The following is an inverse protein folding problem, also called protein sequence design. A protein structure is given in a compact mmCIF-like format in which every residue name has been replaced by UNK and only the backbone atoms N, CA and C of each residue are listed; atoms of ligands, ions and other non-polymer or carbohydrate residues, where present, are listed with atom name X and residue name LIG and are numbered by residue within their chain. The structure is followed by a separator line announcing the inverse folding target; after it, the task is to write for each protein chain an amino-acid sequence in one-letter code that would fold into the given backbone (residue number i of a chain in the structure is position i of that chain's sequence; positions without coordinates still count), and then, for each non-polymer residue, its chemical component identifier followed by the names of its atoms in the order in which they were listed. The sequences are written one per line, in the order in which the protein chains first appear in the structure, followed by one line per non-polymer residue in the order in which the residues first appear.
data_IF_193577894925
#
_entry.id   IF_193577894925
#
_cell.length_a   1.000
_cell.length_b   1.000
_cell.length_c   1.000
_cell.angle_alpha   90.00
_cell.angle_beta   90.00
_cell.angle_gamma   90.00
#
_symmetry.space_group_name_H-M   'P 1'
#
loop_
_entity.id
_entity.type
_entity.pdbx_description
1 polymer ?
#
# COMPACT_ATOMS: atom_id res chain seq x y z
N UNK A 1 4.88 17.90 -4.64
CA UNK A 1 4.42 16.82 -3.94
C UNK A 1 3.06 16.86 -2.96
N UNK A 2 1.88 17.02 -3.32
CA UNK A 2 0.64 16.47 -1.80
C UNK A 2 0.74 15.80 -1.21
N UNK A 3 0.73 15.53 -0.05
CA UNK A 3 0.63 14.33 0.86
C UNK A 3 -0.87 14.50 2.14
N UNK A 4 -1.01 13.48 1.98
CA UNK A 4 -2.52 13.48 2.66
C UNK A 4 -2.60 12.11 3.56
N UNK A 5 -2.75 12.32 5.05
CA UNK A 5 -3.23 11.26 5.36
C UNK A 5 -4.75 10.89 5.06
N UNK A 6 -5.23 9.50 4.61
CA UNK A 6 -6.32 9.03 3.99
C UNK A 6 -6.72 7.60 5.06
N UNK A 7 -7.80 7.65 5.28
CA UNK A 7 -8.57 6.37 5.95
C UNK A 7 -8.10 5.04 5.17
N UNK A 8 -7.61 3.93 5.28
CA UNK A 8 -6.78 2.82 4.93
C UNK A 8 -7.79 2.46 3.94
N UNK A 9 -9.17 2.57 4.14
CA UNK A 9 -10.87 1.78 3.72
C UNK A 9 -11.34 2.33 2.59
N UNK A 10 -10.45 3.60 2.42
CA UNK A 10 -10.33 4.63 1.04
C UNK A 10 -9.71 3.89 -0.16
N UNK A 11 -8.23 3.19 -0.02
CA UNK A 11 -7.79 2.55 -0.95
C UNK A 11 -8.04 1.24 -1.16
N UNK A 12 -8.71 1.23 -2.63
CA UNK A 12 -9.07 0.60 -3.43
C UNK A 12 -7.94 -0.18 -3.97
N UNK A 13 -8.10 -1.58 -4.26
CA UNK A 13 -7.06 -1.99 -5.00
C UNK A 13 -7.04 -2.18 -6.63
N UNK A 14 -6.38 -1.93 -7.26
CA UNK A 14 -6.73 -1.54 -8.83
C UNK A 14 -7.60 -2.71 -9.80
N UNK A 15 -8.27 -2.47 -10.35
CA UNK A 15 -9.20 -3.89 -10.66
C UNK A 15 -8.42 -5.16 -11.49
N UNK A 16 -7.07 -4.81 -11.90
CA UNK A 16 -6.30 -5.55 -13.09
C UNK A 16 -4.77 -4.93 -11.74
N UNK A 17 -4.85 -5.49 -11.03
CA UNK A 17 -3.32 -5.47 -10.25
C UNK A 17 -2.72 -6.70 -10.24
N UNK A 18 -1.53 -7.05 -11.37
CA UNK A 18 -0.38 -8.45 -11.61
C UNK A 18 0.02 -8.95 -10.02
N UNK A 19 0.35 -8.01 -9.09
CA UNK A 19 1.24 -8.43 -8.26
C UNK A 19 0.41 -9.55 -6.88
N UNK A 20 1.55 -10.53 -6.93
CA UNK A 20 0.94 -11.30 -6.08
C UNK A 20 0.55 -10.55 -4.52
N UNK A 21 -1.09 -11.30 -4.19
CA UNK A 21 -1.66 -11.13 -3.04
C UNK A 21 -0.62 -11.56 -1.99
N UNK A 22 0.31 -10.76 -1.10
CA UNK A 22 0.67 -11.72 -0.17
C UNK A 22 -0.13 -11.76 1.17
N UNK A 23 0.41 -12.64 1.88
CA UNK A 23 -0.20 -13.29 2.99
C UNK A 23 0.47 -13.01 3.94
N UNK A 24 -0.11 -12.95 5.20
CA UNK A 24 0.55 -13.40 6.46
C UNK A 24 1.42 -14.57 6.54
N UNK A 25 3.17 -14.81 6.89
CA UNK A 25 3.23 -15.80 7.09
C UNK A 25 3.84 -15.82 5.72
N UNK A 26 4.10 -15.50 4.74
CA UNK A 26 4.94 -15.23 3.25
C UNK A 26 5.93 -14.64 3.94
N UNK A 27 7.37 -15.14 3.20
CA UNK A 27 8.45 -14.68 3.98
C UNK A 27 8.59 -12.67 3.67
N UNK A 28 8.32 -12.69 2.45
CA UNK A 28 8.26 -11.28 1.48
C UNK A 28 7.18 -10.28 2.25
N UNK A 29 6.23 -11.13 2.77
CA UNK A 29 4.72 -9.89 3.71
C UNK A 29 5.51 -9.80 5.21
N UNK A 30 6.30 -10.63 5.69
CA UNK A 30 6.93 -10.50 7.12
C UNK A 30 7.89 -9.73 7.43
N UNK A 31 9.07 -9.16 5.83
CA UNK A 31 9.77 -8.10 5.54
C UNK A 31 9.36 -7.50 5.84
N UNK A 32 7.83 -7.05 4.89
CA UNK A 32 7.37 -5.61 4.65
C UNK A 32 7.14 -5.11 5.78
N UNK A 33 6.32 -6.13 6.64
CA UNK A 33 5.25 -6.09 7.98
C UNK A 33 6.87 -5.02 8.92
N UNK A 34 8.37 -5.80 9.16
CA UNK A 34 8.77 -5.87 9.59
C UNK A 34 9.18 -4.18 9.65
N UNK A 35 9.88 -4.03 8.38
CA UNK A 35 10.32 -2.69 7.94
C UNK A 35 9.44 -1.61 7.58
N UNK A 36 8.00 -1.58 7.95
CA UNK A 36 7.40 -0.84 8.14
C UNK A 36 6.83 -0.33 9.87
N UNK A 37 7.18 -1.38 10.50
CA UNK A 37 7.43 -1.22 12.32
C UNK A 37 8.83 -0.50 12.34
N UNK A 38 9.99 -0.99 11.93
CA UNK A 38 11.43 -0.37 12.67
C UNK A 38 11.45 1.08 11.87
N UNK A 39 10.83 0.75 10.27
CA UNK A 39 11.36 2.21 9.93
C UNK A 39 10.24 3.58 9.44
N UNK A 40 8.90 2.69 9.78
CA UNK A 40 7.87 3.03 9.43
C UNK A 40 7.77 3.63 8.00
N UNK A 41 6.39 4.79 7.61
CA UNK A 41 6.18 4.83 6.14
C UNK A 41 6.83 5.55 5.43
N UNK A 42 8.09 4.98 4.97
CA UNK A 42 8.84 6.06 3.88
C UNK A 42 8.86 6.15 2.99
N UNK A 43 8.00 5.52 2.09
CA UNK A 43 7.60 5.39 0.77
C UNK A 43 6.24 5.32 0.45
N UNK A 44 5.55 7.00 0.18
CA UNK A 44 4.10 7.28 0.03
C UNK A 44 3.62 6.15 -1.01
N UNK A 45 1.84 6.16 -0.95
CA UNK A 45 1.62 5.23 -1.96
C UNK A 45 0.74 6.64 -2.84
N UNK A 46 0.65 6.63 -4.19
CA UNK A 46 0.46 7.30 -5.33
C UNK A 46 -1.32 6.79 -5.49
N UNK A 47 -1.95 7.72 -4.97
CA UNK A 47 -3.45 7.66 -5.04
C UNK A 47 -4.29 8.12 -6.23
N UNK A 48 -4.97 7.29 -6.99
CA UNK A 48 -5.89 8.15 -7.48
C UNK A 48 -7.58 8.83 -6.97
N UNK A 49 -7.45 10.18 -6.53
CA UNK A 49 -8.14 11.08 -5.35
C UNK A 49 -9.93 10.69 -6.16
N UNK A 50 -9.91 10.65 -7.28
CA UNK A 50 -11.39 10.38 -8.52
C UNK A 50 -11.63 8.87 -8.26
N UNK A 51 -10.90 8.17 -8.15
CA UNK A 51 -11.64 6.40 -8.67
C UNK A 51 -11.44 5.78 -6.85
N UNK A 52 -10.50 6.70 -6.01
CA UNK A 52 -9.92 5.46 -5.19
C UNK A 52 -8.62 4.83 -5.13
N UNK A 53 -8.62 4.21 -6.67
CA UNK A 53 -7.36 3.30 -6.87
C UNK A 53 -6.02 3.83 -6.26
N UNK A 54 -5.63 2.87 -5.65
CA UNK A 54 -4.08 2.74 -5.65
C UNK A 54 -3.22 2.70 -7.25
N UNK A 55 -1.97 3.50 -7.59
CA UNK A 55 -1.42 3.56 -8.73
C UNK A 55 0.15 3.31 -8.07
N UNK A 56 0.56 2.33 -9.10
CA UNK A 56 1.83 2.00 -8.52
C UNK A 56 2.17 0.53 -9.49
#
# INVERSE_FOLDING_TARGET
MNLQRIPVDRLKPAKYNPRKDLKPGDPAYEKIRRSLHDFGYVDPVIWNEVTGNIVG
#
